data_IF_682670089889
#
_entry.id   IF_682670089889
#
_cell.length_a   1.000
_cell.length_b   1.000
_cell.length_c   1.000
_cell.angle_alpha   90.00
_cell.angle_beta   90.00
_cell.angle_gamma   90.00
#
_symmetry.space_group_name_H-M   'P 1'
#
loop_
_entity.id
_entity.type
_entity.pdbx_description
1 polymer ?
#
# COMPACT_ATOMS: atom_id res chain seq x y z
N UNK A 1 5.07 -63.05 -16.31
CA UNK A 1 6.24 -62.92 -15.57
C UNK A 1 6.85 -61.35 -14.15
N UNK A 2 6.33 -61.68 -13.02
CA UNK A 2 6.19 -61.62 -12.00
C UNK A 2 7.78 -60.22 -11.72
N UNK A 3 7.35 -58.91 -12.06
CA UNK A 3 9.05 -57.68 -11.83
C UNK A 3 9.44 -58.54 -10.29
N UNK A 4 10.38 -58.16 -10.43
CA UNK A 4 11.70 -58.43 -9.34
C UNK A 4 11.11 -57.44 -8.46
N UNK A 5 11.36 -57.64 -7.31
CA UNK A 5 11.02 -56.82 -5.83
C UNK A 5 12.08 -56.00 -6.10
N UNK A 6 12.98 -55.90 -6.91
CA UNK A 6 14.45 -55.40 -6.37
C UNK A 6 13.86 -54.19 -7.26
N UNK A 7 13.07 -54.21 -8.27
CA UNK A 7 12.87 -53.21 -9.01
C UNK A 7 11.90 -51.81 -8.83
N UNK A 8 11.14 -52.17 -7.78
CA UNK A 8 10.41 -51.43 -7.33
C UNK A 8 10.54 -50.85 -6.17
N UNK A 9 11.76 -51.26 -5.49
CA UNK A 9 12.24 -50.57 -4.32
C UNK A 9 13.04 -49.46 -4.43
N UNK A 10 13.88 -49.01 -5.80
CA UNK A 10 14.65 -48.47 -6.24
C UNK A 10 14.14 -47.12 -7.03
N UNK A 11 13.34 -47.43 -8.19
CA UNK A 11 12.75 -46.79 -8.80
C UNK A 11 11.39 -46.13 -8.09
N UNK A 12 11.25 -46.51 -7.10
CA UNK A 12 9.74 -45.72 -6.49
C UNK A 12 10.03 -44.78 -5.97
N UNK A 13 10.90 -44.32 -4.94
CA UNK A 13 11.03 -43.60 -4.17
C UNK A 13 12.21 -42.00 -4.97
N UNK A 14 12.82 -42.65 -6.42
CA UNK A 14 13.79 -41.54 -6.93
C UNK A 14 12.39 -40.75 -8.06
N UNK A 15 11.46 -41.55 -8.57
CA UNK A 15 10.39 -41.14 -9.16
C UNK A 15 9.31 -40.10 -8.35
N UNK A 16 9.23 -40.36 -7.40
CA UNK A 16 8.48 -39.35 -5.71
C UNK A 16 9.28 -38.45 -5.61
N UNK A 17 10.69 -38.27 -5.96
CA UNK A 17 11.56 -37.20 -5.64
C UNK A 17 11.72 -36.09 -6.52
N UNK A 18 11.25 -36.80 -7.92
CA UNK A 18 11.38 -35.61 -9.09
C UNK A 18 10.38 -35.00 -9.43
N UNK A 19 9.03 -35.77 -9.16
CA UNK A 19 7.72 -35.68 -8.58
C UNK A 19 7.65 -33.95 -7.93
N UNK A 20 8.07 -34.20 -6.91
CA UNK A 20 7.72 -33.19 -5.78
C UNK A 20 9.24 -31.75 -6.38
N UNK A 21 9.80 -32.10 -6.94
CA UNK A 21 10.79 -31.28 -7.38
C UNK A 21 10.31 -30.22 -8.37
N UNK A 22 8.88 -30.71 -9.29
CA UNK A 22 8.61 -30.37 -10.33
C UNK A 22 7.29 -29.42 -9.72
N UNK A 23 6.75 -29.73 -9.09
CA UNK A 23 5.26 -28.86 -8.06
C UNK A 23 6.10 -27.40 -7.72
N UNK A 24 7.23 -27.35 -7.09
CA UNK A 24 7.89 -26.43 -6.42
C UNK A 24 8.05 -25.25 -6.85
N UNK A 25 8.05 -24.92 -8.72
CA UNK A 25 7.98 -23.95 -9.36
C UNK A 25 7.01 -22.72 -9.02
N UNK A 26 6.20 -22.78 -8.38
CA UNK A 26 4.56 -21.99 -8.54
C UNK A 26 5.19 -20.95 -7.63
N UNK A 27 6.15 -20.11 -7.88
CA UNK A 27 6.26 -18.86 -7.23
C UNK A 27 5.24 -18.39 -6.70
N UNK A 28 4.46 -18.02 -5.92
CA UNK A 28 3.72 -17.13 -5.79
C UNK A 28 3.74 -15.43 -6.86
N UNK A 29 3.57 -14.83 -8.07
CA UNK A 29 3.92 -14.07 -8.25
C UNK A 29 3.10 -13.11 -7.32
N UNK A 30 3.55 -12.00 -7.13
CA UNK A 30 2.56 -11.10 -6.52
C UNK A 30 2.29 -9.78 -7.13
N UNK A 31 1.19 -10.23 -8.08
CA UNK A 31 0.82 -9.53 -9.00
C UNK A 31 0.13 -8.52 -7.62
N UNK A 32 0.76 -7.51 -8.18
CA UNK A 32 0.58 -6.03 -7.72
C UNK A 32 -0.28 -5.92 -9.20
N UNK A 33 -1.59 -6.32 -9.51
CA UNK A 33 -2.64 -5.80 -10.53
C UNK A 33 -2.44 -5.04 -10.87
N UNK A 34 -2.31 -5.32 -12.69
CA UNK A 34 -1.90 -3.85 -13.40
C UNK A 34 -3.28 -2.67 -13.10
N UNK A 35 -2.95 -1.63 -13.08
CA UNK A 35 -4.01 -1.11 -12.65
C UNK A 35 -4.32 -0.77 -13.77
N UNK A 36 -5.98 -0.58 -14.25
CA UNK A 36 -6.86 0.36 -15.41
C UNK A 36 -6.12 1.56 -15.62
N UNK A 37 -5.97 1.69 -17.12
CA UNK A 37 -5.64 3.48 -17.07
C UNK A 37 -6.49 3.99 -16.84
N UNK A 38 -5.81 5.18 -15.99
CA UNK A 38 -6.32 6.39 -15.71
C UNK A 38 -7.25 6.68 -16.22
N UNK A 39 -8.86 6.80 -16.07
CA UNK A 39 -9.98 7.56 -16.44
C UNK A 39 -10.17 8.69 -15.64
N UNK A 40 -8.82 9.41 -15.56
CA UNK A 40 -8.63 10.71 -14.94
C UNK A 40 -9.59 12.07 -14.95
N UNK A 41 -10.39 11.86 -16.63
CA UNK A 41 -11.01 13.32 -16.72
C UNK A 41 -12.49 13.00 -16.01
N UNK A 42 -12.55 12.18 -16.16
CA UNK A 42 -14.43 11.97 -16.29
C UNK A 42 -14.81 12.21 -14.47
N UNK A 43 -13.92 11.48 -13.67
CA UNK A 43 -13.97 11.75 -12.19
C UNK A 43 -13.90 12.61 -11.84
N UNK A 44 -12.40 13.64 -11.85
CA UNK A 44 -12.56 14.94 -11.29
C UNK A 44 -13.27 16.25 -11.29
N UNK A 45 -14.03 16.12 -12.13
CA UNK A 45 -15.21 17.16 -12.96
C UNK A 45 -16.23 17.10 -11.91
N UNK A 46 -16.69 15.48 -11.44
CA UNK A 46 -17.45 15.63 -10.33
C UNK A 46 -16.95 15.04 -8.80
N UNK A 47 -15.35 15.77 -8.38
CA UNK A 47 -15.04 15.65 -7.34
C UNK A 47 -15.63 17.22 -6.42
N UNK A 48 -15.83 16.40 -5.23
CA UNK A 48 -16.18 17.39 -3.98
C UNK A 48 -15.24 18.35 -3.41
N UNK A 49 -14.08 17.08 -3.27
CA UNK A 49 -12.50 17.84 -2.97
C UNK A 49 -11.39 17.78 -3.84
N UNK A 50 -10.34 18.31 -4.10
CA UNK A 50 -9.42 18.43 -4.76
C UNK A 50 -8.14 18.45 -3.79
N UNK A 51 -6.85 18.05 -4.25
CA UNK A 51 -5.85 17.83 -3.05
C UNK A 51 -5.11 19.38 -3.30
N UNK A 52 -5.25 19.96 -4.00
CA UNK A 52 -4.74 21.49 -4.70
C UNK A 52 -5.67 22.32 -3.40
N UNK A 53 -6.99 22.07 -3.27
CA UNK A 53 -8.03 23.34 -2.95
C UNK A 53 -7.99 22.52 -1.29
N UNK A 54 -8.40 21.56 -0.97
CA UNK A 54 -9.04 21.25 0.44
C UNK A 54 -7.99 20.40 0.98
N UNK A 55 -7.13 19.29 0.25
CA UNK A 55 -6.13 18.05 1.33
C UNK A 55 -4.87 18.44 1.28
N UNK A 56 -4.30 19.45 0.59
CA UNK A 56 -2.92 20.00 0.50
C UNK A 56 -2.30 20.68 1.80
N UNK A 57 -3.42 21.52 2.58
CA UNK A 57 -3.27 22.46 3.56
C UNK A 57 -3.21 21.27 4.85
N UNK A 58 -4.11 20.30 4.89
CA UNK A 58 -4.31 19.23 5.73
C UNK A 58 -2.65 18.66 5.94
N UNK A 59 -2.21 18.05 4.80
CA UNK A 59 -0.63 17.34 4.87
C UNK A 59 0.59 18.33 5.25
N UNK A 60 0.10 19.68 4.84
CA UNK A 60 1.14 20.77 4.67
C UNK A 60 0.70 21.05 6.50
N UNK A 61 0.25 20.78 7.14
CA UNK A 61 0.00 21.07 8.71
C UNK A 61 -0.05 20.49 9.26
N UNK A 62 -0.23 19.06 9.08
CA UNK A 62 0.40 17.62 10.15
C UNK A 62 1.15 17.12 9.33
N UNK A 63 1.64 16.73 8.36
CA UNK A 63 2.51 15.97 7.77
C UNK A 63 3.86 16.51 7.34
N UNK A 64 3.65 17.82 6.59
CA UNK A 64 4.91 18.11 6.27
C UNK A 64 5.79 19.68 7.10
N UNK A 65 5.73 18.75 8.01
CA UNK A 65 6.00 19.71 9.16
C UNK A 65 7.63 19.93 9.99
N UNK A 66 7.64 20.46 9.94
CA UNK A 66 9.00 20.74 11.05
C UNK A 66 10.42 19.66 10.78
N UNK A 67 10.75 19.45 9.67
CA UNK A 67 11.59 18.56 8.23
C UNK A 67 10.75 16.67 8.71
N UNK A 68 10.13 16.80 9.19
CA UNK A 68 9.58 15.33 9.32
C UNK A 68 9.56 14.71 8.28
N UNK A 69 8.25 15.39 7.13
CA UNK A 69 8.14 14.61 5.72
C UNK A 69 8.11 15.96 5.16
N UNK A 70 9.03 16.72 4.85
CA UNK A 70 9.44 17.92 4.22
C UNK A 70 10.38 17.97 3.88
N UNK A 71 10.96 18.68 2.57
CA UNK A 71 12.21 19.56 2.23
C UNK A 71 13.38 18.32 1.92
N UNK A 72 14.73 19.06 1.65
CA UNK A 72 15.35 18.45 0.75
C UNK A 72 16.29 17.07 1.28
N UNK A 73 16.23 16.67 2.99
CA UNK A 73 16.26 15.46 3.28
C UNK A 73 14.87 15.02 4.57
N UNK A 74 13.66 14.98 4.00
CA UNK A 74 12.73 14.12 5.06
C UNK A 74 13.26 13.26 5.75
N UNK A 75 12.96 13.21 7.15
CA UNK A 75 13.38 11.77 8.36
C UNK A 75 13.51 10.77 7.89
N UNK A 76 12.75 10.36 6.48
CA UNK A 76 12.42 8.84 6.08
C UNK A 76 12.22 9.55 4.61
N UNK A 77 12.54 10.47 3.73
CA UNK A 77 12.70 10.49 2.37
C UNK A 77 11.37 10.82 1.89
N UNK A 78 10.41 10.95 3.13
CA UNK A 78 9.12 11.05 2.24
C UNK A 78 8.77 12.75 2.45
N UNK A 79 8.04 13.26 1.06
CA UNK A 79 7.64 14.75 1.17
C UNK A 79 6.46 15.06 0.78
N UNK A 80 5.78 14.92 1.90
CA UNK A 80 4.02 15.10 1.90
C UNK A 80 3.78 16.68 1.14
N UNK A 81 4.41 17.26 0.85
CA UNK A 81 4.12 18.74 0.31
C UNK A 81 3.57 18.12 -1.16
N UNK A 82 4.16 17.01 -1.92
CA UNK A 82 3.98 16.64 -2.97
C UNK A 82 2.76 15.93 -3.01
N UNK A 83 1.77 16.21 -4.00
CA UNK A 83 0.80 15.25 -4.67
C UNK A 83 0.98 13.95 -5.02
N UNK A 84 2.19 13.76 -5.43
CA UNK A 84 2.18 12.40 -5.96
C UNK A 84 2.68 11.85 -5.17
N UNK A 85 3.99 12.01 -3.96
CA UNK A 85 3.78 11.66 -2.62
C UNK A 85 3.00 10.77 -1.87
N UNK A 86 1.96 11.65 -1.25
CA UNK A 86 0.79 12.07 -0.78
C UNK A 86 -0.09 10.69 -1.81
N UNK A 87 -0.42 10.58 -2.56
CA UNK A 87 -1.38 9.54 -3.70
C UNK A 87 -0.15 8.38 -3.55
N UNK A 88 0.87 8.12 -3.96
CA UNK A 88 1.39 7.29 -3.56
C UNK A 88 1.58 5.81 -2.62
N UNK A 89 1.65 7.27 -1.64
CA UNK A 89 1.51 6.38 0.01
C UNK A 89 0.11 6.00 0.65
N UNK A 90 -1.22 6.95 -0.13
CA UNK A 90 -2.36 6.53 0.30
C UNK A 90 -2.92 5.15 -0.68
N UNK A 91 -2.28 4.90 -1.96
CA UNK A 91 -2.60 3.30 -2.81
C UNK A 91 -1.78 2.52 -2.31
N UNK A 92 -0.58 2.88 -1.36
CA UNK A 92 0.12 1.73 -0.71
C UNK A 92 -0.22 1.08 0.70
N UNK A 93 -1.55 2.37 0.79
CA UNK A 93 -2.50 1.59 2.12
C UNK A 93 -1.79 2.58 3.28
N UNK A 94 -0.77 2.94 2.88
CA UNK A 94 0.31 3.69 4.50
C UNK A 94 0.08 4.76 5.24
N UNK A 95 -0.57 5.57 4.25
CA UNK A 95 -1.39 6.73 5.10
C UNK A 95 -2.94 6.50 5.58
N UNK A 96 -3.74 5.75 5.09
CA UNK A 96 -4.83 4.98 5.88
C UNK A 96 -4.66 4.63 7.05
N UNK A 97 -3.60 3.72 7.16
CA UNK A 97 -3.39 2.28 8.31
C UNK A 97 -2.80 3.83 9.45
N UNK A 98 -2.11 4.66 8.99
CA UNK A 98 -0.96 4.78 10.26
C UNK A 98 -1.79 6.39 10.54
N UNK A 99 -2.34 7.18 9.73
CA UNK A 99 -2.46 8.38 10.02
C UNK A 99 -4.21 8.36 9.93
N UNK A 100 -4.92 8.37 9.80
CA UNK A 100 -6.64 7.63 9.02
C UNK A 100 -6.60 6.71 10.24
N UNK A 101 -6.28 5.46 10.65
CA UNK A 101 -6.96 4.21 11.26
C UNK A 101 -6.20 4.15 12.77
N UNK A 102 -4.90 4.91 12.56
CA UNK A 102 -4.05 4.73 13.48
C UNK A 102 -3.25 3.19 14.16
N UNK A 103 -2.87 2.40 12.76
CA UNK A 103 -3.15 1.43 13.29
C UNK A 103 -1.93 0.49 12.00
N UNK A 104 -0.84 -0.44 12.57
CA UNK A 104 -0.12 -0.95 13.26
C UNK A 104 0.38 -0.17 14.18
N UNK A 105 0.84 1.39 13.42
CA UNK A 105 1.75 2.32 14.59
C UNK A 105 1.02 3.38 13.98
N UNK A 106 0.50 4.58 14.65
CA UNK A 106 -0.22 5.62 14.56
C UNK A 106 1.29 7.01 14.31
N UNK A 107 0.99 7.76 13.39
CA UNK A 107 1.31 8.93 13.05
C UNK A 107 0.53 9.92 13.70
N UNK A 108 2.06 10.79 14.61
CA UNK A 108 3.43 10.68 14.45
C UNK A 108 3.72 9.78 15.67
N UNK A 109 5.02 8.65 15.10
CA UNK A 109 5.76 7.99 15.94
C UNK A 109 6.20 8.11 17.38
N UNK A 110 5.91 9.30 17.65
CA UNK A 110 6.24 9.72 18.86
C UNK A 110 5.36 9.34 20.43
N UNK A 111 4.36 9.07 20.00
CA UNK A 111 3.62 8.56 20.79
C UNK A 111 2.43 7.20 21.11
N UNK A 112 3.37 6.25 20.31
CA UNK A 112 2.77 4.60 20.84
C UNK A 112 1.53 4.69 21.68
N UNK A 113 0.82 4.04 20.31
CA UNK A 113 -0.86 4.04 20.61
C UNK A 113 -1.41 4.75 21.41
N UNK A 114 -1.38 5.72 20.39
CA UNK A 114 -2.24 7.26 20.42
C UNK A 114 -3.47 7.02 19.66
N UNK A 115 -4.70 7.52 19.22
CA UNK A 115 -5.42 7.66 18.05
C UNK A 115 -5.46 7.83 16.97
N UNK A 116 -5.88 7.83 16.29
CA UNK A 116 -5.79 8.57 14.62
C UNK A 116 -5.23 10.19 14.94
N UNK A 117 -4.60 10.23 13.73
CA UNK A 117 -3.97 11.57 14.18
C UNK A 117 -4.70 12.81 13.78
N UNK A 118 -5.90 12.50 13.07
CA UNK A 118 -6.80 13.14 12.90
C UNK A 118 -8.71 12.78 13.30
N UNK A 119 -9.70 14.37 13.61
CA UNK A 119 -10.44 13.98 13.76
C UNK A 119 -11.11 13.36 12.98
N UNK A 120 -12.34 12.84 13.35
CA UNK A 120 -13.71 12.09 12.80
C UNK A 120 -14.04 12.88 10.99
N UNK A 121 -14.16 14.30 11.41
CA UNK A 121 -14.77 15.27 9.89
C UNK A 121 -13.51 15.41 9.21
N UNK A 122 -12.38 15.35 9.50
CA UNK A 122 -10.96 15.46 8.48
C UNK A 122 -10.72 14.16 8.16
N UNK A 123 -11.23 12.96 8.53
CA UNK A 123 -10.82 11.78 8.05
C UNK A 123 -11.95 11.38 7.26
N UNK A 124 -13.37 11.90 7.54
CA UNK A 124 -14.13 11.75 6.49
C UNK A 124 -14.10 12.81 5.48
N UNK A 125 -13.58 13.65 5.38
CA UNK A 125 -12.95 14.66 4.19
C UNK A 125 -12.04 14.26 3.24
N UNK A 126 -10.53 13.31 3.74
CA UNK A 126 -10.02 12.17 3.26
C UNK A 126 -10.47 11.31 2.77
N UNK A 127 -10.90 10.48 3.38
CA UNK A 127 -11.81 9.13 2.99
C UNK A 127 -12.93 9.29 1.39
N UNK A 128 -13.45 10.65 1.90
CA UNK A 128 -14.45 11.05 0.51
C UNK A 128 -13.51 11.31 -1.04
N UNK A 129 -12.54 12.39 -0.62
CA UNK A 129 -10.88 12.45 -1.70
C UNK A 129 -10.74 11.34 -2.29
N UNK A 130 -10.29 9.99 -1.19
CA UNK A 130 -9.41 9.10 -1.83
C UNK A 130 -10.55 8.48 -3.13
N UNK A 131 -12.11 8.10 -2.34
CA UNK A 131 -12.87 7.57 -2.78
C UNK A 131 -13.37 8.00 -4.14
N UNK A 132 -13.50 9.83 -4.60
CA UNK A 132 -13.49 10.21 -5.81
C UNK A 132 -12.45 9.49 -6.31
N UNK A 133 -11.47 9.22 -6.22
CA UNK A 133 -10.28 8.96 -7.52
C UNK A 133 -9.06 10.09 -7.07
N UNK A 134 -9.38 10.73 -5.60
CA UNK A 134 -7.35 11.51 -5.50
C UNK A 134 -7.68 12.52 -6.37
N UNK A 135 -8.46 13.73 -6.90
CA UNK A 135 -8.16 14.63 -7.57
C UNK A 135 -7.49 15.77 -7.15
N UNK A 136 -6.22 15.96 -8.27
CA UNK A 136 -5.20 17.11 -8.13
C UNK A 136 -5.91 18.43 -7.56
#
# INVERSE_FOLDING_TARGET
>A
MKPSILNTLVFQPLTLLVGVLLFGLNACVWEKGELPAPSTAEQCDTATYTFTNDIAIIFATSCATGSCHVGPTPMVGLDFSSYQVVKDKIEDGRIPARALDGSPNTMPPSVPGAPPLFDAATIAKINQWISEGMCE
#
